data_IF_498156408786
#
_entry.id   IF_498156408786
#
_cell.length_a   1.000
_cell.length_b   1.000
_cell.length_c   1.000
_cell.angle_alpha   90.00
_cell.angle_beta   90.00
_cell.angle_gamma   90.00
#
_symmetry.space_group_name_H-M   'P 1'
#
loop_
_entity.id
_entity.type
_entity.pdbx_description
1 polymer ?
#
# COMPACT_ATOMS: atom_id res chain seq x y z
N UNK A 1 -21.50 2.14 40.40
CA UNK A 1 -20.22 2.44 39.83
C UNK A 1 -18.78 2.04 40.25
N UNK A 2 -18.08 1.44 39.20
CA UNK A 2 -16.91 0.98 39.91
C UNK A 2 -16.03 1.63 38.52
N UNK A 3 -15.28 2.37 38.52
CA UNK A 3 -14.61 2.73 37.52
C UNK A 3 -13.26 2.09 37.57
N UNK A 4 -13.64 0.89 36.56
CA UNK A 4 -11.76 0.50 36.60
C UNK A 4 -11.18 1.37 35.65
N UNK A 5 -10.63 2.22 36.39
CA UNK A 5 -9.31 2.65 36.17
C UNK A 5 -7.79 1.75 34.96
N UNK A 6 -8.57 0.85 33.85
CA UNK A 6 -7.58 0.45 33.23
C UNK A 6 -6.26 1.66 32.58
N UNK A 7 -5.19 2.12 33.50
CA UNK A 7 -4.17 2.81 33.17
C UNK A 7 -3.55 1.78 32.26
N UNK A 8 -4.30 2.22 31.06
CA UNK A 8 -2.73 1.33 29.85
C UNK A 8 -1.55 2.18 29.76
N UNK A 9 -1.07 0.92 29.98
CA UNK A 9 0.44 1.14 29.93
C UNK A 9 0.71 1.48 28.83
N UNK A 10 1.78 3.13 28.65
CA UNK A 10 1.83 4.17 27.44
C UNK A 10 2.92 2.78 26.30
N UNK A 11 2.16 2.05 25.51
CA UNK A 11 2.92 1.67 24.37
C UNK A 11 3.51 2.06 23.61
N UNK A 12 4.86 1.45 23.26
CA UNK A 12 5.73 3.17 22.35
C UNK A 12 4.87 3.02 21.22
N UNK A 13 4.85 4.44 20.63
CA UNK A 13 3.87 4.65 19.34
C UNK A 13 4.97 3.60 18.27
N UNK A 14 3.99 2.78 17.83
CA UNK A 14 3.92 1.96 16.47
C UNK A 14 3.92 2.70 15.19
N UNK A 15 4.94 2.99 14.59
CA UNK A 15 5.15 3.59 12.94
C UNK A 15 5.11 2.14 12.11
N UNK A 16 4.05 2.52 10.73
CA UNK A 16 4.13 1.94 9.89
C UNK A 16 5.39 2.73 8.31
N UNK A 17 6.24 2.21 7.81
CA UNK A 17 7.06 2.63 6.97
C UNK A 17 6.55 1.57 6.04
N UNK A 18 5.82 2.39 4.66
CA UNK A 18 6.01 1.89 3.53
C UNK A 18 6.39 2.27 2.58
N UNK A 19 7.62 1.51 2.36
CA UNK A 19 8.58 1.85 1.28
C UNK A 19 9.15 0.71 0.50
N UNK A 20 9.55 1.15 -0.29
CA UNK A 20 10.59 0.25 -1.61
C UNK A 20 11.80 -0.35 -0.77
N UNK A 21 12.52 -1.25 -0.84
CA UNK A 21 13.67 -1.92 0.11
C UNK A 21 14.96 -1.01 -0.84
N UNK A 22 15.33 0.06 0.32
CA UNK A 22 16.60 0.59 0.05
C UNK A 22 17.61 1.24 1.31
N UNK A 23 18.50 1.60 0.79
CA UNK A 23 19.16 1.97 1.84
C UNK A 23 18.83 3.54 2.36
N UNK A 24 18.04 3.68 1.75
CA UNK A 24 17.30 5.49 2.73
C UNK A 24 16.49 4.76 3.56
N UNK A 25 15.44 3.72 3.07
CA UNK A 25 14.09 3.16 4.01
C UNK A 25 15.48 2.65 5.34
N UNK A 26 15.99 1.51 5.15
CA UNK A 26 17.03 0.76 6.17
C UNK A 26 17.34 2.44 7.12
N UNK A 27 17.96 3.42 6.61
CA UNK A 27 18.26 4.87 7.59
C UNK A 27 17.07 5.40 8.36
N UNK A 28 16.04 5.21 7.69
CA UNK A 28 14.79 6.02 8.30
C UNK A 28 14.65 4.97 9.18
N UNK A 29 14.31 3.59 9.34
CA UNK A 29 13.96 2.43 10.04
C UNK A 29 15.03 2.28 11.86
N UNK A 30 16.03 2.91 11.15
CA UNK A 30 17.38 2.65 12.00
C UNK A 30 16.97 4.15 13.10
N UNK A 31 16.90 5.13 12.37
CA UNK A 31 16.94 6.54 12.73
C UNK A 31 15.58 6.24 14.00
N UNK A 32 14.26 5.97 13.78
CA UNK A 32 13.07 5.60 14.47
C UNK A 32 12.79 4.61 15.34
N UNK A 33 13.30 3.67 15.66
CA UNK A 33 14.15 2.66 16.00
C UNK A 33 15.23 3.32 17.58
N UNK A 34 15.97 4.12 17.22
CA UNK A 34 16.42 5.10 17.82
C UNK A 34 16.18 5.61 18.74
N UNK A 35 14.69 6.67 18.57
CA UNK A 35 13.79 7.08 19.05
C UNK A 35 12.86 6.45 20.06
N UNK A 36 13.12 5.21 20.21
CA UNK A 36 12.34 4.36 20.40
C UNK A 36 11.58 4.04 20.02
N UNK A 37 10.38 3.94 18.76
CA UNK A 37 9.79 4.21 17.93
C UNK A 37 9.41 2.45 17.86
N UNK A 38 8.86 1.85 17.77
CA UNK A 38 8.36 0.26 17.23
C UNK A 38 7.78 0.59 15.75
N UNK A 39 8.48 0.27 14.84
CA UNK A 39 8.42 0.03 13.74
C UNK A 39 8.26 -1.07 12.64
N UNK A 40 7.43 -0.50 11.81
CA UNK A 40 6.66 -1.84 11.00
C UNK A 40 7.09 -1.37 9.69
N UNK A 41 7.74 -2.60 8.58
CA UNK A 41 8.00 -2.06 7.53
C UNK A 41 7.05 -3.16 6.47
N UNK A 42 6.92 -2.14 5.12
CA UNK A 42 5.72 -2.95 4.15
C UNK A 42 6.65 -1.95 3.08
N UNK A 43 6.38 -3.19 1.33
CA UNK A 43 7.28 -2.79 0.42
C UNK A 43 6.79 -1.55 -0.41
N UNK A 44 5.14 -1.23 -0.60
CA UNK A 44 4.49 -0.45 -1.29
C UNK A 44 3.20 -0.24 -0.34
N UNK A 45 2.12 1.16 -1.16
CA UNK A 45 1.21 1.55 -0.53
C UNK A 45 0.11 0.27 -0.16
N UNK A 46 -0.09 -0.96 -0.99
CA UNK A 46 -0.95 -1.89 -1.61
C UNK A 46 -0.75 -2.95 0.47
N UNK A 47 0.59 -2.97 0.36
CA UNK A 47 0.97 -3.89 1.75
C UNK A 47 0.49 -2.79 2.91
N UNK A 48 0.59 -1.55 2.77
CA UNK A 48 -0.01 -0.79 4.20
C UNK A 48 -1.11 -0.84 3.86
N UNK A 49 -2.09 -1.21 3.09
CA UNK A 49 -3.58 -1.02 3.61
C UNK A 49 -3.60 -2.34 4.58
N UNK A 50 -3.02 -3.67 4.22
CA UNK A 50 -3.42 -4.89 4.86
C UNK A 50 -2.84 -4.71 6.14
N UNK A 51 -1.50 -4.03 6.32
CA UNK A 51 -1.45 -3.59 7.98
C UNK A 51 -1.56 -2.75 8.47
N UNK A 52 -2.54 -1.70 8.32
CA UNK A 52 -3.30 -1.08 8.70
C UNK A 52 -4.61 -1.72 9.01
N UNK A 53 -5.30 -3.00 8.43
CA UNK A 53 -6.21 -3.58 8.63
C UNK A 53 -5.95 -4.39 10.03
N UNK A 54 -5.04 -4.59 9.86
CA UNK A 54 -4.28 -6.27 11.00
C UNK A 54 -4.15 -5.25 12.53
N UNK A 55 -3.50 -4.12 12.24
CA UNK A 55 -2.95 -3.34 13.23
C UNK A 55 -3.40 -1.76 13.53
N UNK A 56 -3.32 -1.29 14.40
CA UNK A 56 -3.59 0.31 14.50
C UNK A 56 -2.18 0.06 14.72
N UNK A 57 -2.01 1.74 14.09
CA UNK A 57 -0.63 2.59 13.79
C UNK A 57 -0.69 3.79 14.54
N UNK A 58 0.05 4.23 15.06
CA UNK A 58 0.38 5.76 15.61
C UNK A 58 0.82 7.05 14.49
N UNK A 59 1.28 6.59 13.50
CA UNK A 59 2.33 7.44 12.42
C UNK A 59 2.01 6.10 11.27
N UNK A 60 1.79 6.54 9.91
CA UNK A 60 2.34 5.93 8.77
C UNK A 60 3.04 7.03 7.80
N UNK A 61 4.43 6.07 8.01
CA UNK A 61 5.55 7.07 6.60
C UNK A 61 5.44 6.43 5.18
N UNK A 62 4.52 7.08 4.27
CA UNK A 62 4.64 6.64 2.59
C UNK A 62 5.34 7.01 2.24
N UNK A 63 6.60 6.01 1.26
CA UNK A 63 7.39 6.97 0.09
C UNK A 63 6.56 7.16 -1.07
N UNK A 64 6.78 8.26 -1.26
CA UNK A 64 5.88 8.92 -2.60
C UNK A 64 7.31 9.16 -3.49
N UNK A 65 6.98 8.99 -5.01
CA UNK A 65 7.37 9.10 -6.08
C UNK A 65 6.77 9.53 -7.19
N UNK A 66 6.78 9.79 -8.11
CA UNK A 66 6.49 10.53 -9.32
C UNK A 66 5.97 9.66 -10.00
N UNK A 67 5.80 8.29 -9.73
CA UNK A 67 5.75 7.39 -10.76
C UNK A 67 3.85 6.83 -9.83
N UNK A 68 4.12 6.96 -8.65
CA UNK A 68 2.30 6.20 -7.94
C UNK A 68 1.52 7.40 -7.31
N UNK A 69 0.33 7.06 -7.87
CA UNK A 69 -0.65 8.53 -7.18
C UNK A 69 -0.72 8.21 -5.31
N UNK A 70 0.56 8.63 -4.89
CA UNK A 70 0.28 8.46 -3.38
C UNK A 70 -0.83 9.65 -2.61
N UNK A 71 -1.28 10.52 -3.29
CA UNK A 71 -2.43 11.26 -3.09
C UNK A 71 -4.10 10.87 -2.75
N UNK A 72 -4.36 9.93 -3.95
CA UNK A 72 -5.54 9.08 -4.73
C UNK A 72 -5.47 7.98 -3.11
N UNK A 73 -4.63 7.17 -2.97
CA UNK A 73 -4.26 6.09 -1.20
C UNK A 73 -4.64 7.22 -0.45
N UNK A 74 -3.83 7.92 -0.07
CA UNK A 74 -3.98 8.98 1.31
C UNK A 74 -5.64 9.20 1.11
N UNK A 75 -5.88 9.74 0.32
CA UNK A 75 -7.45 10.30 0.23
C UNK A 75 -8.45 8.83 0.56
N UNK A 76 -8.26 8.00 0.32
CA UNK A 76 -8.80 6.51 0.58
C UNK A 76 -8.76 6.47 1.88
N UNK A 77 -7.79 6.25 2.16
CA UNK A 77 -7.83 5.98 3.74
C UNK A 77 -8.24 6.97 4.71
N UNK A 78 -8.13 8.70 4.76
CA UNK A 78 -8.88 9.27 5.36
C UNK A 78 -10.61 8.80 5.24
N UNK A 79 -11.17 8.61 3.91
CA UNK A 79 -12.37 8.42 3.46
C UNK A 79 -12.92 7.18 4.42
N UNK A 80 -12.28 6.16 4.85
CA UNK A 80 -11.85 4.82 5.52
C UNK A 80 -12.14 4.79 7.02
N UNK A 81 -11.90 6.67 7.24
CA UNK A 81 -11.80 6.77 8.72
C UNK A 81 -10.38 6.52 9.32
N UNK A 82 -9.47 6.32 8.40
CA UNK A 82 -7.70 6.63 9.10
C UNK A 82 -7.84 8.07 9.06
N UNK A 83 -6.91 8.53 11.14
CA UNK A 83 -7.59 9.73 11.37
C UNK A 83 -6.10 10.01 12.38
N UNK A 84 -5.23 8.98 12.11
CA UNK A 84 -3.79 8.78 12.15
C UNK A 84 -2.90 9.33 11.59
N UNK A 85 -1.59 10.87 11.85
CA UNK A 85 -1.39 10.96 11.24
C UNK A 85 -0.08 10.39 9.68
N UNK A 86 -0.38 10.60 9.12
CA UNK A 86 0.00 10.24 7.60
C UNK A 86 1.24 11.13 6.68
N UNK A 87 2.60 10.64 6.80
CA UNK A 87 3.37 11.58 6.45
C UNK A 87 4.44 10.68 4.78
N UNK A 88 4.03 12.08 4.05
CA UNK A 88 4.29 11.93 2.98
C UNK A 88 6.20 11.66 3.00
N UNK A 89 7.00 10.52 2.83
CA UNK A 89 8.44 10.19 2.69
C UNK A 89 9.11 10.30 1.01
N UNK A 90 9.84 11.31 1.05
CA UNK A 90 9.99 12.11 -0.18
C UNK A 90 11.42 11.85 -0.67
N UNK A 91 12.17 10.41 -1.08
CA UNK A 91 13.67 10.56 -1.27
C UNK A 91 14.37 11.95 -1.72
N UNK A 92 13.69 12.27 -3.02
CA UNK A 92 14.45 13.33 -3.43
C UNK A 92 13.43 14.73 -3.69
N UNK A 93 14.18 15.95 -3.63
CA UNK A 93 13.27 17.40 -2.90
C UNK A 93 12.37 17.70 -4.25
N UNK A 94 12.74 16.75 -6.01
CA UNK A 94 12.11 17.05 -7.03
C UNK A 94 10.31 16.35 -6.87
N UNK A 95 10.49 15.19 -6.01
CA UNK A 95 9.03 14.56 -5.84
C UNK A 95 8.17 15.63 -5.00
N UNK A 96 8.56 16.70 -4.01
CA UNK A 96 7.82 17.51 -2.81
C UNK A 96 6.38 17.87 -3.81
N UNK A 97 6.20 17.32 -4.77
CA UNK A 97 5.21 17.98 -5.66
C UNK A 97 3.95 17.33 -5.08
N UNK A 98 4.34 15.47 -4.76
CA UNK A 98 3.36 14.65 -5.05
C UNK A 98 2.78 13.96 -3.38
N UNK A 99 3.05 15.10 -2.55
CA UNK A 99 2.67 15.14 -1.16
C UNK A 99 2.34 16.87 -0.83
N UNK A 100 0.81 16.36 -0.81
CA UNK A 100 -0.33 18.02 -1.13
C UNK A 100 -1.44 17.26 0.78
N UNK A 101 -1.21 18.46 1.31
CA UNK A 101 -2.77 18.45 2.34
C UNK A 101 -3.57 18.35 1.57
N UNK A 102 -3.79 19.25 0.27
CA UNK A 102 -5.38 18.40 -0.34
C UNK A 102 -5.57 16.80 -0.11
N UNK A 103 -4.71 16.19 -0.31
CA UNK A 103 -4.60 14.64 -0.47
C UNK A 103 -5.05 14.06 0.95
N UNK A 104 -4.84 14.54 2.41
CA UNK A 104 -4.92 14.56 3.09
C UNK A 104 -3.47 13.97 4.32
N UNK A 105 -2.17 14.32 3.66
CA UNK A 105 -1.12 14.42 3.72
C UNK A 105 -0.97 15.28 5.70
N UNK A 106 -0.51 15.27 7.03
CA UNK A 106 -0.30 15.90 7.71
C UNK A 106 1.03 16.39 7.71
N UNK A 107 1.89 15.47 7.14
CA UNK A 107 3.57 16.47 6.47
C UNK A 107 4.13 15.73 5.42
N UNK A 108 5.14 16.45 4.93
CA UNK A 108 6.47 15.79 4.07
C UNK A 108 7.49 15.71 4.84
N UNK A 109 8.43 14.62 4.72
CA UNK A 109 9.38 14.45 5.49
C UNK A 109 10.24 13.96 4.06
N UNK A 110 11.64 14.84 3.66
CA UNK A 110 12.19 15.17 2.47
C UNK A 110 13.61 14.55 3.06
N UNK A 111 14.15 13.02 2.33
CA UNK A 111 14.93 12.45 2.72
C UNK A 111 15.22 12.17 4.28
N UNK A 112 16.60 11.62 4.83
CA UNK A 112 16.52 11.41 6.05
C UNK A 112 17.13 12.38 6.73
N UNK A 113 17.02 13.27 7.62
CA UNK A 113 17.44 13.95 8.45
C UNK A 113 18.37 13.42 9.46
N UNK A 114 19.19 14.48 10.32
CA UNK A 114 19.91 13.89 11.16
C UNK A 114 19.14 13.74 12.56
N UNK A 115 19.63 12.85 13.53
CA UNK A 115 18.55 12.20 14.50
C UNK A 115 18.04 13.01 15.25
N UNK A 116 18.90 14.32 15.80
CA UNK A 116 17.96 14.88 16.62
C UNK A 116 17.01 16.11 16.12
N UNK A 117 17.51 15.97 14.44
CA UNK A 117 16.09 17.56 14.20
C UNK A 117 14.78 16.22 13.34
N UNK A 118 15.13 14.85 13.55
CA UNK A 118 14.07 13.52 13.23
C UNK A 118 12.77 13.82 14.53
N UNK A 119 13.50 13.91 15.77
CA UNK A 119 12.88 13.91 17.00
C UNK A 119 11.92 15.10 17.11
N UNK A 120 12.49 16.28 16.82
CA UNK A 120 11.98 17.53 16.85
C UNK A 120 10.90 17.54 16.16
N UNK A 121 10.91 17.12 14.89
CA UNK A 121 9.94 16.87 13.81
C UNK A 121 8.78 15.77 14.22
N UNK A 122 9.33 15.02 14.74
CA UNK A 122 7.86 13.69 14.45
C UNK A 122 6.84 14.33 16.22
N UNK A 123 7.85 14.85 16.88
CA UNK A 123 7.25 15.43 18.58
C UNK A 123 5.91 15.66 18.12
N UNK A 124 5.37 16.65 17.40
CA UNK A 124 3.93 16.89 17.28
C UNK A 124 3.14 16.48 16.58
N UNK A 125 3.34 15.51 15.42
CA UNK A 125 2.72 14.49 14.85
C UNK A 125 2.44 13.27 15.95
N UNK A 126 3.45 12.52 16.55
CA UNK A 126 3.31 11.83 17.86
C UNK A 126 2.14 12.36 19.10
N UNK A 127 2.39 13.35 19.02
CA UNK A 127 1.47 14.21 20.02
C UNK A 127 -0.10 14.29 19.75
N UNK A 128 -0.37 14.72 18.05
CA UNK A 128 -1.96 14.31 17.79
C UNK A 128 -2.23 12.88 17.82
N UNK A 129 -1.50 12.29 17.72
CA UNK A 129 -1.47 10.87 17.41
C UNK A 129 -1.62 10.26 18.79
N UNK A 130 -1.80 11.05 19.88
CA UNK A 130 -1.42 10.27 21.06
C UNK A 130 -3.28 10.75 21.62
N UNK A 131 -3.88 11.81 21.02
CA UNK A 131 -4.71 12.03 21.66
C UNK A 131 -5.99 12.10 20.72
N UNK A 132 -6.16 10.85 19.51
CA UNK A 132 -7.55 10.31 19.04
C UNK A 132 -7.42 9.06 19.54
N UNK A 133 -9.26 8.28 19.64
CA UNK A 133 -9.00 7.41 19.53
C UNK A 133 -8.15 6.37 18.34
N UNK A 134 -7.89 5.08 19.32
CA UNK A 134 -7.71 4.00 18.24
C UNK A 134 -8.30 2.85 17.88
N UNK A 135 -8.92 3.47 15.91
CA UNK A 135 -9.57 2.69 15.45
C UNK A 135 -9.07 1.67 14.24
N UNK A 136 -9.18 0.45 14.08
CA UNK A 136 -9.25 -0.30 13.17
C UNK A 136 -9.64 0.23 12.20
N UNK A 137 -9.53 -0.16 10.97
CA UNK A 137 -10.07 0.43 9.60
C UNK A 137 -10.76 -0.69 9.35
N UNK A 138 -12.37 -0.71 9.45
CA UNK A 138 -13.47 -1.68 9.04
C UNK A 138 -13.70 -0.91 8.00
N UNK A 139 -13.75 -1.39 6.68
CA UNK A 139 -13.17 -1.28 5.39
C UNK A 139 -14.39 -1.94 5.01
N UNK A 140 -15.15 -3.02 5.43
CA UNK A 140 -15.97 -3.86 4.29
C UNK A 140 -17.05 -2.70 4.11
N UNK A 141 -17.34 -2.23 5.28
CA UNK A 141 -18.66 -1.17 5.36
C UNK A 141 -19.07 0.13 4.61
N UNK A 142 -17.76 0.32 4.00
CA UNK A 142 -17.49 1.70 3.30
C UNK A 142 -18.18 1.57 2.09
N UNK A 143 -19.10 3.09 1.73
CA UNK A 143 -19.86 2.29 0.36
C UNK A 143 -18.90 3.60 -0.50
N UNK A 144 -17.90 4.23 -0.29
CA UNK A 144 -16.58 4.21 -1.35
C UNK A 144 -15.95 3.80 -1.75
N UNK A 145 -15.43 2.75 -1.07
CA UNK A 145 -14.77 1.67 -0.91
C UNK A 145 -15.07 0.46 -1.62
N UNK A 146 -16.50 0.25 -1.51
CA UNK A 146 -17.15 -0.47 -2.37
C UNK A 146 -17.35 0.05 -4.00
N UNK A 147 -17.28 1.56 -4.35
CA UNK A 147 -17.70 1.94 -5.33
C UNK A 147 -15.97 1.68 -6.37
N UNK A 148 -15.03 1.84 -5.28
CA UNK A 148 -13.99 1.54 -5.87
C UNK A 148 -13.42 0.01 -6.36
N UNK A 149 -13.91 -1.14 -5.72
CA UNK A 149 -14.54 -2.61 -5.79
C UNK A 149 -15.08 -2.61 -7.32
N UNK A 150 -16.39 -1.57 -7.32
CA UNK A 150 -16.77 -1.81 -8.67
C UNK A 150 -16.14 -1.39 -9.88
N UNK A 151 -15.35 -0.26 -9.38
CA UNK A 151 -14.32 0.20 -10.90
C UNK A 151 -13.15 -0.51 -11.26
N UNK A 152 -12.76 -0.99 -10.08
CA UNK A 152 -11.53 -2.16 -10.35
C UNK A 152 -12.45 -3.45 -10.90
N UNK A 153 -13.17 -3.93 -10.38
CA UNK A 153 -13.84 -5.11 -11.14
C UNK A 153 -14.42 -4.79 -12.26
N UNK A 154 -14.74 -3.41 -12.91
CA UNK A 154 -15.23 -3.59 -14.33
C UNK A 154 -13.70 -2.97 -14.76
N UNK A 155 -12.42 -2.75 -14.43
CA UNK A 155 -11.09 -2.95 -15.25
C UNK A 155 -10.53 -4.63 -15.20
N UNK A 156 -11.16 -5.11 -14.27
CA UNK A 156 -10.45 -6.35 -14.31
C UNK A 156 -11.55 -7.15 -15.49
N UNK A 157 -12.64 -7.13 -15.80
CA UNK A 157 -13.33 -7.80 -17.11
C UNK A 157 -12.82 -7.30 -18.12
N UNK A 158 -12.19 -6.00 -18.42
CA UNK A 158 -11.12 -5.58 -19.63
C UNK A 158 -10.00 -6.58 -19.59
N UNK A 159 -9.62 -6.64 -18.75
CA UNK A 159 -8.37 -7.21 -17.88
C UNK A 159 -8.46 -8.38 -18.55
N UNK A 160 -9.11 -9.39 -18.44
CA UNK A 160 -9.64 -10.71 -18.96
C UNK A 160 -9.81 -10.93 -20.39
N UNK A 161 -10.68 -9.99 -20.56
CA UNK A 161 -10.58 -10.14 -22.07
C UNK A 161 -9.47 -9.51 -23.01
N UNK A 162 -8.59 -8.77 -22.51
CA UNK A 162 -6.91 -8.49 -22.87
C UNK A 162 -6.21 -9.64 -22.76
N UNK A 163 -6.14 -10.26 -21.34
CA UNK A 163 -5.77 -11.55 -21.45
C UNK A 163 -5.57 -12.63 -22.41
N UNK A 164 -7.39 -13.20 -22.57
CA UNK A 164 -7.84 -14.29 -23.18
C UNK A 164 -7.40 -13.69 -25.00
N UNK A 165 -7.68 -12.63 -25.41
CA UNK A 165 -6.81 -12.22 -26.86
C UNK A 165 -5.30 -12.48 -26.92
N UNK A 166 -4.49 -11.75 -25.73
CA UNK A 166 -2.88 -11.91 -26.03
C UNK A 166 -2.30 -13.77 -26.10
N UNK A 167 -3.34 -14.47 -25.25
CA UNK A 167 -2.89 -15.75 -24.96
C UNK A 167 -3.14 -16.09 -26.51
N UNK A 168 -4.49 -15.95 -26.92
CA UNK A 168 -4.38 -16.75 -28.97
C UNK A 168 -4.07 -15.93 -29.55
N UNK A 169 -3.23 -15.39 -29.42
CA UNK A 169 -2.39 -14.18 -30.37
C UNK A 169 -1.03 -14.45 -29.87
N UNK A 170 -0.56 -15.08 -28.83
CA UNK A 170 0.72 -15.45 -28.50
C UNK A 170 2.00 -14.14 -28.42
N UNK A 171 0.60 -12.98 -28.12
CA UNK A 171 1.73 -12.13 -27.66
C UNK A 171 2.30 -11.53 -26.31
N UNK A 172 3.17 -11.96 -25.81
CA UNK A 172 4.13 -12.07 -24.99
C UNK A 172 4.34 -10.31 -24.28
N UNK A 173 4.15 -9.32 -25.04
CA UNK A 173 4.53 -8.40 -24.75
C UNK A 173 3.27 -7.74 -24.00
N UNK A 174 2.19 -7.99 -24.81
CA UNK A 174 0.93 -7.37 -24.22
C UNK A 174 0.79 -8.87 -22.90
N UNK A 175 1.04 -9.97 -22.61
CA UNK A 175 1.13 -10.41 -21.87
C UNK A 175 1.93 -10.20 -20.53
N UNK A 176 3.07 -9.56 -20.96
CA UNK A 176 3.69 -9.28 -19.75
C UNK A 176 2.77 -7.82 -18.96
N UNK A 177 2.64 -6.88 -19.97
CA UNK A 177 2.31 -5.82 -19.60
C UNK A 177 1.16 -6.19 -18.46
N UNK A 178 0.38 -7.17 -19.06
CA UNK A 178 -0.99 -7.46 -17.80
C UNK A 178 -1.51 -7.70 -17.03
N UNK A 179 0.56 -9.10 -16.79
CA UNK A 179 1.10 -9.69 -15.89
C UNK A 179 1.31 -8.63 -14.64
N UNK A 180 1.73 -7.45 -15.62
CA UNK A 180 2.72 -6.42 -14.40
C UNK A 180 1.40 -5.97 -13.23
N UNK A 181 0.17 -5.04 -14.67
CA UNK A 181 -0.61 -4.37 -14.04
C UNK A 181 -1.23 -5.29 -12.90
N UNK A 182 -1.99 -6.60 -13.59
CA UNK A 182 -2.73 -7.62 -12.60
C UNK A 182 -2.14 -7.47 -11.18
N UNK A 183 -1.01 -8.00 -11.07
CA UNK A 183 -0.24 -8.02 -10.41
C UNK A 183 0.05 -6.80 -8.96
N UNK A 184 0.12 -5.63 -9.76
CA UNK A 184 -0.01 -4.46 -8.60
C UNK A 184 -1.44 -4.43 -8.44
N UNK A 185 -2.70 -4.29 -9.19
CA UNK A 185 -3.74 -3.53 -8.75
C UNK A 185 -4.50 -5.04 -8.06
N UNK A 186 -4.26 -6.21 -7.90
CA UNK A 186 -5.23 -7.31 -7.59
C UNK A 186 -4.77 -6.99 -6.38
N UNK A 187 -3.68 -7.16 -5.66
CA UNK A 187 -2.99 -6.67 -4.31
C UNK A 187 -3.47 -5.95 -3.63
N UNK A 188 -3.83 -4.78 -3.97
CA UNK A 188 -4.54 -3.59 -3.53
C UNK A 188 -6.12 -3.65 -3.35
N UNK A 189 -6.71 -5.02 -4.44
CA UNK A 189 -8.40 -5.25 -3.38
C UNK A 189 -8.28 -6.46 -2.77
N UNK A 190 -6.98 -6.89 -2.74
CA UNK A 190 -7.24 -8.14 -1.79
C UNK A 190 -7.59 -9.54 -2.46
N UNK A 191 -7.05 -9.51 -3.96
CA UNK A 191 -6.93 -10.53 -4.52
C UNK A 191 -5.80 -11.28 -4.90
N UNK A 192 -5.60 -11.83 -3.92
CA UNK A 192 -4.65 -12.63 -3.68
C UNK A 192 -3.82 -13.94 -4.55
N UNK A 193 -4.81 -14.21 -4.91
CA UNK A 193 -4.15 -15.80 -5.79
C UNK A 193 -4.39 -14.81 -7.39
N UNK A 194 -4.84 -13.94 -7.89
CA UNK A 194 -4.46 -13.41 -9.17
C UNK A 194 -3.23 -12.78 -8.96
N UNK A 195 -2.49 -12.12 -7.75
CA UNK A 195 -1.60 -11.54 -7.67
C UNK A 195 -0.26 -12.24 -8.02
N UNK A 196 -0.69 -14.00 -7.16
CA UNK A 196 0.42 -14.85 -7.00
C UNK A 196 0.08 -14.92 -8.43
N UNK A 197 -0.93 -15.60 -9.24
CA UNK A 197 -0.63 -16.10 -11.08
C UNK A 197 -0.20 -15.31 -11.85
N UNK A 198 -0.47 -14.01 -11.68
CA UNK A 198 0.39 -12.60 -11.99
C UNK A 198 1.69 -12.52 -12.71
N UNK A 199 2.14 -12.70 -11.11
CA UNK A 199 3.38 -12.90 -10.64
C UNK A 199 4.59 -14.35 -11.35
N UNK A 200 3.75 -15.29 -11.24
CA UNK A 200 4.14 -16.45 -11.86
C UNK A 200 4.06 -16.27 -13.33
N UNK A 201 3.04 -15.89 -14.06
CA UNK A 201 3.48 -15.35 -15.33
C UNK A 201 4.42 -14.13 -16.04
N UNK A 202 4.35 -13.47 -14.86
CA UNK A 202 5.24 -12.26 -15.47
C UNK A 202 6.86 -13.04 -15.47
N UNK A 203 7.00 -13.97 -14.52
CA UNK A 203 8.35 -14.24 -14.45
C UNK A 203 8.80 -15.85 -15.44
N UNK A 204 7.70 -16.25 -15.64
CA UNK A 204 7.56 -17.04 -17.14
C UNK A 204 8.11 -16.33 -18.47
N UNK A 205 7.54 -15.23 -18.64
CA UNK A 205 7.99 -14.57 -19.51
C UNK A 205 9.28 -13.73 -20.07
N UNK A 206 9.81 -13.62 -18.46
CA UNK A 206 10.94 -12.76 -18.55
C UNK A 206 11.78 -13.73 -18.93
N UNK A 207 12.01 -14.98 -18.06
CA UNK A 207 12.76 -16.21 -17.86
C UNK A 207 13.05 -17.13 -19.37
N UNK A 208 11.72 -16.32 -20.46
CA UNK A 208 11.90 -17.02 -22.26
C UNK A 208 11.15 -18.45 -21.99
N UNK A 209 10.51 -18.75 -20.59
CA UNK A 209 9.89 -20.11 -20.71
C UNK A 209 8.55 -21.04 -21.16
N UNK A 210 8.51 -20.12 -22.94
CA UNK A 210 7.56 -20.18 -23.95
C UNK A 210 6.63 -21.63 -23.39
N UNK A 211 7.05 -22.80 -22.87
CA UNK A 211 7.00 -24.20 -22.56
C UNK A 211 5.62 -24.09 -21.51
N UNK A 212 5.49 -22.89 -20.52
CA UNK A 212 4.85 -22.79 -19.39
C UNK A 212 3.96 -21.56 -19.94
N UNK A 213 4.37 -20.23 -20.40
CA UNK A 213 3.36 -19.45 -20.72
C UNK A 213 2.19 -19.75 -20.81
N UNK A 214 1.42 -20.29 -21.47
CA UNK A 214 0.41 -20.99 -21.84
C UNK A 214 -0.28 -21.35 -20.91
N UNK A 215 0.32 -22.27 -19.68
CA UNK A 215 -0.43 -22.57 -18.77
C UNK A 215 -0.60 -21.91 -17.61
N UNK A 216 0.48 -20.82 -17.40
CA UNK A 216 0.29 -19.84 -16.33
C UNK A 216 -1.12 -18.84 -17.01
N UNK A 217 -0.76 -18.54 -18.01
CA UNK A 217 -1.91 -17.70 -18.62
C UNK A 217 -3.15 -18.36 -18.43
N UNK A 218 -3.16 -19.23 -18.82
CA UNK A 218 -4.89 -20.16 -18.46
C UNK A 218 -5.12 -20.30 -17.45
N UNK A 219 -4.16 -20.26 -16.01
CA UNK A 219 -4.16 -20.32 -14.67
C UNK A 219 -4.73 -18.70 -14.33
N UNK A 220 -3.84 -17.54 -14.37
CA UNK A 220 -3.86 -15.92 -14.55
C UNK A 220 -5.75 -15.79 -14.67
N UNK A 221 -6.14 -16.10 -15.86
CA UNK A 221 -7.45 -16.32 -16.47
C UNK A 221 -8.61 -16.68 -15.77
N UNK A 222 -7.72 -18.25 -15.03
CA UNK A 222 -9.04 -18.52 -14.12
C UNK A 222 -9.00 -17.46 -12.98
N UNK A 223 -8.29 -17.16 -12.49
CA UNK A 223 -8.41 -16.50 -11.28
C UNK A 223 -8.79 -15.06 -10.97
N UNK A 224 -8.78 -14.41 -12.05
CA UNK A 224 -9.21 -13.60 -12.57
C UNK A 224 -10.83 -13.63 -13.11
N UNK A 225 -11.15 -14.91 -13.36
CA UNK A 225 -12.78 -14.88 -13.39
C UNK A 225 -13.19 -15.24 -12.37
N UNK A 226 -12.93 -16.46 -11.31
CA UNK A 226 -13.03 -16.32 -9.94
C UNK A 226 -13.37 -15.06 -9.37
N UNK A 227 -12.61 -14.19 -9.47
CA UNK A 227 -12.54 -12.89 -8.63
C UNK A 227 -13.80 -12.12 -8.84
N UNK A 228 -14.36 -12.42 -10.49
CA UNK A 228 -15.56 -11.80 -10.79
C UNK A 228 -16.69 -12.44 -9.90
N UNK A 229 -17.85 -11.46 -9.58
CA UNK A 229 -18.98 -12.07 -9.36
C UNK A 229 -19.89 -12.28 -10.16
N UNK A 230 -20.96 -13.84 -9.77
CA UNK A 230 -21.56 -14.15 -11.02
C UNK A 230 -22.31 -13.36 -11.89
#
# INVERSE_FOLDING_TARGET
MSADRHIAAACAPFVLLAARPAFGAYRLVCRLQRLGLETDTVRDADSAIEAVLKRSYNLLVLETSDAAPAGEFVRMLRAAGHHRPIVGWVRSVCTVRCVSPADGFDAVLAGCPAQGKLAQWLAPLLAAAASGPHTVLDVEHDADFQALKIEFRAGLAAQLAGLRQALDEGDSTTLLHLAHTLKGSAGSYGYMSVTSAADELQNALLAGQTGHVLALGRHLIREVFLALPP
#
